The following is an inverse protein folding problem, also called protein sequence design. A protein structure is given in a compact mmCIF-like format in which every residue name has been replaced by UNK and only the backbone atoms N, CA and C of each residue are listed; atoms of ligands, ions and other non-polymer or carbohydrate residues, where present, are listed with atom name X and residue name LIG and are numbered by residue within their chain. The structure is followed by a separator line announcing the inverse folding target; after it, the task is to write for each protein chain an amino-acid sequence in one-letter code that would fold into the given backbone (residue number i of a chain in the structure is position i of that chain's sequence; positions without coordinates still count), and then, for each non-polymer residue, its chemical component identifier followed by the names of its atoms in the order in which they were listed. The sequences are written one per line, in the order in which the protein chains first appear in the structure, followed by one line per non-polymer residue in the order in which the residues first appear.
data_IF_688520089371
#
_entry.id   IF_688520089371
#
_cell.length_a   1.000
_cell.length_b   1.000
_cell.length_c   1.000
_cell.angle_alpha   90.00
_cell.angle_beta   90.00
_cell.angle_gamma   90.00
#
_symmetry.space_group_name_H-M   'P 1'
#
loop_
_entity.id
_entity.type
_entity.pdbx_description
1 polymer ?
#
# COMPACT_ATOMS: atom_id res chain seq x y z
N UNK A 1 25.42 -12.86 13.65
CA UNK A 1 24.59 -13.11 12.21
C UNK A 1 24.28 -12.05 11.62
N UNK A 2 24.26 -12.21 10.08
CA UNK A 2 23.47 -11.08 9.61
C UNK A 2 22.21 -10.97 9.38
N UNK A 3 21.57 -9.67 9.28
CA UNK A 3 20.20 -9.26 9.31
C UNK A 3 20.11 -8.76 7.72
N UNK A 4 18.97 -9.05 7.15
CA UNK A 4 18.43 -8.82 6.06
C UNK A 4 17.34 -7.48 6.37
N UNK A 5 17.37 -6.47 5.30
CA UNK A 5 15.91 -5.70 5.19
C UNK A 5 15.61 -5.89 4.07
N UNK A 6 14.01 -6.31 4.20
CA UNK A 6 13.06 -6.36 2.92
C UNK A 6 12.20 -4.91 2.92
N UNK A 7 12.34 -4.59 1.80
CA UNK A 7 11.23 -3.64 1.00
C UNK A 7 10.46 -4.41 -0.17
N UNK A 8 9.22 -3.52 0.14
CA UNK A 8 8.99 -4.03 -0.80
C UNK A 8 7.79 -2.63 -1.57
N UNK A 9 7.37 -2.67 -2.65
CA UNK A 9 7.02 -1.53 -3.66
C UNK A 9 5.50 -1.64 -3.35
N UNK A 10 4.86 -0.71 -3.42
CA UNK A 10 3.06 -0.51 -4.10
C UNK A 10 2.45 -1.98 -4.39
N UNK A 11 2.85 -2.31 -6.20
CA UNK A 11 2.81 -2.80 -6.72
C UNK A 11 2.56 -4.92 -6.02
N UNK A 12 4.01 -4.75 -4.96
CA UNK A 12 4.16 -5.99 -4.66
C UNK A 12 3.08 -6.29 -2.97
N UNK A 13 2.22 -5.14 -3.16
CA UNK A 13 1.38 -5.21 -2.03
C UNK A 13 -0.17 -5.33 -2.64
N UNK A 14 -0.43 -4.88 -3.91
CA UNK A 14 -1.28 -4.10 -4.57
C UNK A 14 -2.69 -4.78 -4.35
N UNK A 15 -2.96 -6.32 -3.31
CA UNK A 15 -4.01 -7.08 -4.02
C UNK A 15 -3.05 -8.34 -2.65
N UNK A 16 -4.18 -8.87 -2.12
CA UNK A 16 -4.33 -10.19 -1.43
C UNK A 16 -3.19 -11.26 -1.99
N UNK A 17 -3.66 -11.68 -2.89
CA UNK A 17 -2.80 -12.35 -3.56
C UNK A 17 -0.70 -12.00 -3.62
N UNK A 18 -0.97 -10.65 -3.97
CA UNK A 18 0.55 -10.04 -4.18
C UNK A 18 1.43 -9.92 -1.98
N UNK A 19 0.24 -10.08 -1.36
CA UNK A 19 0.39 -9.83 0.11
C UNK A 19 0.61 -11.31 0.58
N UNK A 20 0.12 -12.42 0.48
CA UNK A 20 0.68 -13.69 0.57
C UNK A 20 1.72 -14.16 -0.53
N UNK A 21 2.41 -13.70 -1.67
CA UNK A 21 3.35 -13.99 -2.01
C UNK A 21 4.72 -13.19 -1.53
N UNK A 22 4.11 -12.09 -1.00
CA UNK A 22 5.22 -11.52 0.31
C UNK A 22 5.49 -11.96 1.56
N UNK A 23 4.46 -12.79 2.11
CA UNK A 23 4.70 -13.01 3.24
C UNK A 23 5.71 -14.75 3.01
N UNK A 24 4.82 -15.42 1.41
CA UNK A 24 6.29 -16.22 1.22
C UNK A 24 7.88 -16.24 1.20
N UNK A 25 8.35 -15.00 0.36
CA UNK A 25 9.16 -14.37 0.46
C UNK A 25 9.74 -14.11 1.82
N UNK A 26 9.41 -13.17 2.59
CA UNK A 26 9.78 -13.27 4.22
C UNK A 26 10.27 -14.10 4.70
N UNK A 27 8.91 -15.01 4.82
CA UNK A 27 9.20 -16.79 5.55
C UNK A 27 10.28 -17.48 5.19
N UNK A 28 10.95 -17.27 3.60
CA UNK A 28 11.94 -18.10 2.65
C UNK A 28 13.45 -17.90 3.25
N UNK A 29 13.79 -16.29 3.75
CA UNK A 29 14.82 -16.07 5.29
C UNK A 29 14.90 -15.56 6.08
N UNK A 30 15.07 -16.33 7.28
CA UNK A 30 14.87 -16.06 8.88
C UNK A 30 15.92 -14.73 9.12
N UNK A 31 16.97 -14.44 8.10
CA UNK A 31 17.04 -13.25 8.06
C UNK A 31 16.84 -12.11 8.11
N UNK A 32 15.50 -12.00 7.53
CA UNK A 32 14.54 -11.05 6.65
C UNK A 32 13.69 -10.32 8.71
N UNK A 33 14.17 -9.79 9.08
CA UNK A 33 13.57 -9.67 10.25
C UNK A 33 12.96 -7.73 10.53
N UNK A 34 13.03 -7.37 9.16
CA UNK A 34 12.65 -6.09 9.15
C UNK A 34 12.19 -6.00 7.59
N UNK A 35 10.72 -5.49 7.81
CA UNK A 35 9.79 -5.27 6.56
C UNK A 35 9.58 -3.88 6.37
N UNK A 36 10.04 -3.11 5.20
CA UNK A 36 9.41 -1.59 4.78
C UNK A 36 8.21 -2.25 3.59
N UNK A 37 7.25 -2.21 4.16
CA UNK A 37 6.16 -1.65 3.18
C UNK A 37 6.24 -0.61 2.52
N UNK A 38 5.58 -0.33 1.15
CA UNK A 38 4.72 0.97 0.54
C UNK A 38 3.47 1.01 1.15
N UNK A 39 2.70 1.98 0.77
CA UNK A 39 1.05 1.65 0.68
C UNK A 39 0.78 1.01 -0.66
N UNK A 40 -0.62 0.40 -0.80
CA UNK A 40 -0.96 -0.57 -1.73
C UNK A 40 -0.52 0.30 -2.80
N UNK A 41 -0.43 -0.50 -4.10
CA UNK A 41 -0.26 0.08 -5.36
C UNK A 41 -1.13 0.02 -5.93
N UNK A 42 -1.35 0.38 -7.14
CA UNK A 42 -2.74 0.31 -7.95
C UNK A 42 -2.76 -1.36 -8.74
N UNK A 43 -3.75 -1.94 -8.52
CA UNK A 43 -4.40 -3.42 -9.05
C UNK A 43 -4.46 -3.25 -10.26
N UNK A 44 -4.90 -2.69 -10.78
CA UNK A 44 -5.08 -2.57 -12.44
C UNK A 44 -4.81 -1.35 -13.09
N UNK A 45 -3.99 -1.32 -14.57
CA UNK A 45 -3.89 0.01 -14.84
C UNK A 45 -4.71 1.49 -14.82
N UNK A 46 -6.22 1.00 -14.25
CA UNK A 46 -7.16 2.11 -14.57
C UNK A 46 -7.44 2.70 -12.88
N UNK A 47 -6.44 1.50 -12.32
CA UNK A 47 -7.09 2.22 -10.52
C UNK A 47 -6.29 3.15 -9.91
N UNK A 48 -6.83 3.55 -8.85
CA UNK A 48 -6.35 4.75 -8.56
C UNK A 48 -4.87 4.50 -7.42
N UNK A 49 -4.28 5.47 -7.01
CA UNK A 49 -3.21 4.85 -6.43
C UNK A 49 -3.66 5.74 -4.56
N UNK A 50 -3.63 4.69 -3.77
CA UNK A 50 -3.87 5.14 -2.01
C UNK A 50 -3.70 6.38 -1.95
N UNK A 51 -2.25 6.71 -2.02
CA UNK A 51 -1.69 7.96 -1.83
C UNK A 51 -1.91 8.78 -2.06
N UNK A 52 -2.46 8.87 -3.45
CA UNK A 52 -3.03 10.31 -4.29
C UNK A 52 -4.41 10.42 -3.32
N UNK A 53 -5.50 9.26 -3.83
CA UNK A 53 -6.64 9.42 -3.20
C UNK A 53 -6.60 10.19 -1.41
N UNK A 54 -5.62 9.74 -0.69
CA UNK A 54 -5.20 10.19 0.72
C UNK A 54 -4.74 11.69 0.66
N UNK A 55 -4.03 12.39 -0.46
CA UNK A 55 -3.89 13.66 -0.93
C UNK A 55 -4.82 14.35 -1.07
N UNK A 56 -5.72 13.93 -2.35
CA UNK A 56 -7.05 14.55 -2.33
C UNK A 56 -8.27 14.83 -1.52
N UNK A 57 -8.37 13.11 -0.55
CA UNK A 57 -9.11 13.44 0.73
C UNK A 57 -8.85 14.51 1.66
N UNK A 58 -7.47 14.86 1.88
CA UNK A 58 -6.74 16.22 2.56
C UNK A 58 -7.52 17.55 2.21
N UNK A 59 -7.10 17.55 0.84
CA UNK A 59 -7.15 18.82 -0.09
C UNK A 59 -9.00 19.30 0.13
N UNK A 60 -9.43 18.10 -0.52
CA UNK A 60 -11.13 18.34 -0.36
C UNK A 60 -11.70 18.30 1.01
N UNK A 61 -11.28 18.38 2.11
CA UNK A 61 -11.35 18.73 3.65
C UNK A 61 -10.99 19.85 4.36
N UNK A 62 -9.89 20.07 3.46
CA UNK A 62 -9.70 21.43 4.00
C UNK A 62 -9.99 22.73 3.23
N UNK A 63 -10.52 22.70 1.96
CA UNK A 63 -11.17 23.48 1.15
C UNK A 63 -13.02 23.61 1.22
N UNK A 64 -13.26 22.78 2.22
CA UNK A 64 -14.80 22.29 2.51
C UNK A 64 -15.37 21.73 1.65
N UNK A 65 -14.83 21.10 0.78
CA UNK A 65 -15.24 20.28 -0.77
C UNK A 65 -16.07 18.84 0.17
N UNK A 66 -17.12 18.31 -0.76
CA UNK A 66 -17.49 17.04 -0.52
C UNK A 66 -16.38 16.11 -0.58
N UNK A 67 -16.25 15.45 0.33
CA UNK A 67 -15.13 14.54 0.39
C UNK A 67 -15.26 12.65 0.73
N UNK A 68 -16.89 13.04 1.22
CA UNK A 68 -16.90 10.81 1.37
C UNK A 68 -17.08 10.68 -0.05
N UNK A 69 -17.19 10.31 -0.99
CA UNK A 69 -16.80 9.92 -1.96
C UNK A 69 -15.42 9.43 -2.37
N UNK A 70 -15.00 9.77 -1.86
CA UNK A 70 -12.77 9.46 -1.86
C UNK A 70 -12.62 9.04 -0.91
N UNK A 71 -13.10 9.53 0.30
CA UNK A 71 -13.14 8.62 1.77
C UNK A 71 -13.65 7.10 1.42
N UNK A 72 -14.73 6.45 1.09
CA UNK A 72 -15.08 5.78 0.62
C UNK A 72 -14.57 4.83 -0.14
N UNK A 73 -14.01 5.58 -1.34
CA UNK A 73 -12.70 4.92 -2.06
C UNK A 73 -11.77 3.84 -1.44
N UNK A 74 -11.14 4.97 -0.41
CA UNK A 74 -9.91 4.22 0.68
C UNK A 74 -10.18 3.32 1.78
N UNK A 75 -11.62 3.66 2.08
CA UNK A 75 -12.13 2.57 3.20
C UNK A 75 -11.95 1.24 2.54
N UNK A 76 -12.48 0.94 1.79
CA UNK A 76 -12.90 -0.32 0.40
C UNK A 76 -12.05 -1.45 0.23
#
# INVERSE_FOLDING_TARGET
MAITVAKFGGTSLANTKQILKVKEIIQADERRKYVVPSAPGKRTPDDEKVTDLLYLLQRSAEYGHDYEAIYKKIRT
#
